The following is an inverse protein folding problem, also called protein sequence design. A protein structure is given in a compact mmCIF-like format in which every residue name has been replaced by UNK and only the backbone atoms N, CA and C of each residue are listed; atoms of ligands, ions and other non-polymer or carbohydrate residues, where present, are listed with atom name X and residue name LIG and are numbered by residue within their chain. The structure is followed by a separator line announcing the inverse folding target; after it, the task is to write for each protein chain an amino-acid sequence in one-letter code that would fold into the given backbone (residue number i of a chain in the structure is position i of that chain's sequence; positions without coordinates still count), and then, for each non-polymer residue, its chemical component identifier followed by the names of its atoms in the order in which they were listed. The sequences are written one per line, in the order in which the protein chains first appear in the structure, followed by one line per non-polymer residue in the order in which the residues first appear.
data_IF_302664018703
#
_entry.id   IF_302664018703
#
_cell.length_a   1.000
_cell.length_b   1.000
_cell.length_c   1.000
_cell.angle_alpha   90.00
_cell.angle_beta   90.00
_cell.angle_gamma   90.00
#
_symmetry.space_group_name_H-M   'P 1'
#
loop_
_entity.id
_entity.type
_entity.pdbx_description
1 polymer ?
#
# COMPACT_ATOMS: atom_id res chain seq x y z
N UNK A 1 6.30 31.81 6.57
CA UNK A 1 6.40 32.65 5.89
C UNK A 1 5.37 32.45 4.62
N UNK A 2 5.36 31.31 3.64
CA UNK A 2 4.43 31.13 2.67
C UNK A 2 3.03 30.76 3.31
N UNK A 3 2.66 30.45 4.38
CA UNK A 3 0.92 29.58 4.90
C UNK A 3 0.56 31.42 4.68
N UNK A 4 1.00 32.45 5.37
CA UNK A 4 0.41 33.76 5.63
C UNK A 4 -0.06 34.68 4.14
N UNK A 5 0.78 34.61 3.39
CA UNK A 5 0.68 35.03 2.05
C UNK A 5 -0.21 34.49 1.24
N UNK A 6 -0.54 33.34 1.48
CA UNK A 6 -1.70 32.58 0.32
C UNK A 6 -3.01 32.75 1.15
N UNK A 7 -2.98 32.67 2.47
CA UNK A 7 -4.36 33.01 3.52
C UNK A 7 -4.69 34.81 2.62
N UNK A 8 -3.83 35.37 2.75
CA UNK A 8 -4.69 36.99 2.34
C UNK A 8 -4.93 36.46 1.07
N UNK A 9 -4.72 36.14 0.20
CA UNK A 9 -5.11 36.02 -1.27
C UNK A 9 -6.34 35.37 -1.51
N UNK A 10 -6.27 33.89 -0.34
CA UNK A 10 -7.69 32.98 -0.37
C UNK A 10 -8.92 34.39 0.09
N UNK A 11 -8.96 34.84 1.15
CA UNK A 11 -9.26 35.61 1.62
C UNK A 11 -10.12 36.80 0.80
N UNK A 12 -9.07 37.27 0.30
CA UNK A 12 -9.07 38.38 -0.54
C UNK A 12 -10.10 37.86 -2.01
N UNK A 13 -9.83 36.55 -2.54
CA UNK A 13 -10.42 36.15 -3.78
C UNK A 13 -12.30 35.47 -3.16
N UNK A 14 -12.41 35.51 -1.90
CA UNK A 14 -13.55 34.79 -1.27
C UNK A 14 -14.42 36.18 -1.43
N UNK A 15 -14.05 36.91 -0.76
CA UNK A 15 -14.32 38.72 -0.47
C UNK A 15 -15.18 39.06 -1.78
N UNK A 16 -13.86 38.76 -2.73
CA UNK A 16 -14.19 39.38 -4.31
C UNK A 16 -15.02 38.61 -5.18
N UNK A 17 -15.54 37.42 -4.74
CA UNK A 17 -16.31 35.89 -5.24
C UNK A 17 -17.78 36.57 -4.52
N UNK A 18 -17.68 36.29 -3.63
CA UNK A 18 -18.92 36.75 -2.81
C UNK A 18 -19.43 38.49 -3.42
N UNK A 19 -18.72 39.76 -3.32
CA UNK A 19 -18.95 40.72 -4.24
C UNK A 19 -20.01 40.37 -5.34
N UNK A 20 -18.93 39.57 -6.15
CA UNK A 20 -19.26 39.27 -7.51
C UNK A 20 -20.72 38.29 -7.52
N UNK A 21 -21.15 37.66 -7.05
CA UNK A 21 -22.38 36.87 -6.75
C UNK A 21 -23.43 37.62 -6.30
N UNK A 22 -22.95 39.02 -5.41
CA UNK A 22 -23.93 39.88 -4.49
C UNK A 22 -24.13 41.34 -5.28
N UNK A 23 -24.30 41.23 -6.82
CA UNK A 23 -24.55 42.61 -6.93
C UNK A 23 -23.57 43.38 -6.22
N UNK A 24 -21.92 43.48 -5.68
CA UNK A 24 -21.17 44.32 -5.41
C UNK A 24 -21.73 44.80 -4.04
N UNK A 25 -22.53 44.10 -3.57
CA UNK A 25 -22.48 44.48 -2.29
C UNK A 25 -22.01 42.95 -0.80
N UNK A 26 -21.14 43.68 0.18
CA UNK A 26 -20.47 42.84 0.88
C UNK A 26 -20.83 43.08 1.93
N UNK A 27 -21.08 41.90 2.69
CA UNK A 27 -21.55 41.52 3.96
C UNK A 27 -20.74 40.12 4.47
N UNK A 28 -19.39 40.87 5.23
CA UNK A 28 -18.73 40.14 6.54
C UNK A 28 -19.19 38.69 6.98
N UNK A 29 -20.18 38.98 7.88
CA UNK A 29 -21.20 37.78 8.15
C UNK A 29 -21.87 36.96 7.30
N UNK A 30 -22.07 37.13 6.43
CA UNK A 30 -22.34 36.37 5.26
C UNK A 30 -21.67 35.75 4.56
N UNK A 31 -20.47 36.61 4.62
CA UNK A 31 -19.47 35.79 3.60
C UNK A 31 -18.54 35.07 4.52
N UNK A 32 -17.83 34.63 5.92
CA UNK A 32 -17.30 34.26 6.63
C UNK A 32 -18.24 33.48 7.60
N UNK A 33 -18.50 32.52 8.12
CA UNK A 33 -19.24 31.69 9.10
C UNK A 33 -18.29 32.59 10.77
N UNK A 34 -19.52 32.47 11.95
CA UNK A 34 -18.89 32.69 13.40
C UNK A 34 -17.38 32.23 13.47
N UNK A 35 -17.01 30.98 13.14
CA UNK A 35 -15.83 30.43 13.23
C UNK A 35 -14.59 30.67 12.36
N UNK A 36 -15.27 31.18 11.03
CA UNK A 36 -13.76 31.37 10.48
C UNK A 36 -13.63 33.09 10.49
N UNK A 37 -14.65 33.94 11.07
CA UNK A 37 -14.60 35.15 11.55
C UNK A 37 -13.44 34.93 12.68
N UNK A 38 -14.07 34.47 13.80
CA UNK A 38 -12.93 33.85 14.85
C UNK A 38 -12.06 33.82 14.54
N UNK A 39 -11.21 33.13 13.87
CA UNK A 39 -9.94 32.72 13.11
C UNK A 39 -9.22 33.83 12.47
N UNK A 40 -9.95 34.59 11.73
CA UNK A 40 -9.53 36.17 10.91
C UNK A 40 -8.85 36.81 12.27
N UNK A 41 -9.64 36.60 13.36
CA UNK A 41 -9.36 37.48 14.62
C UNK A 41 -8.24 37.63 15.07
N UNK A 42 -8.18 35.94 15.60
CA UNK A 42 -7.16 35.56 16.56
C UNK A 42 -6.28 35.36 15.69
N UNK A 43 -5.85 35.12 14.73
CA UNK A 43 -4.41 35.10 13.65
C UNK A 43 -3.76 33.63 13.56
N UNK A 44 -4.91 32.82 14.36
CA UNK A 44 -4.86 31.47 14.69
C UNK A 44 -5.27 30.50 13.42
N UNK A 45 -4.53 30.43 12.24
CA UNK A 45 -5.14 29.81 11.29
C UNK A 45 -4.61 28.01 11.09
N UNK A 46 -4.89 26.99 10.36
CA UNK A 46 -4.45 25.90 10.79
C UNK A 46 -3.64 25.81 9.23
N UNK A 47 -2.84 25.26 9.89
CA UNK A 47 -1.39 24.51 9.18
C UNK A 47 -2.10 23.14 8.51
N UNK A 48 -2.91 22.60 7.71
CA UNK A 48 -3.07 21.42 7.22
C UNK A 48 -2.31 19.96 7.35
N UNK A 49 -1.05 20.87 6.47
CA UNK A 49 -0.24 19.96 6.17
C UNK A 49 0.92 19.43 7.27
N UNK A 50 1.29 20.84 8.07
CA UNK A 50 1.65 20.02 9.64
C UNK A 50 0.99 19.34 10.23
N UNK A 51 -0.37 19.39 10.04
CA UNK A 51 -0.96 18.21 11.52
C UNK A 51 -1.04 17.07 10.85
N UNK A 52 -1.05 16.73 8.93
CA UNK A 52 -1.16 15.34 8.35
C UNK A 52 0.47 14.70 8.33
N UNK A 53 1.55 15.56 8.47
CA UNK A 53 2.69 15.20 7.95
C UNK A 53 3.52 15.19 8.88
N UNK A 54 3.72 13.96 9.54
CA UNK A 54 5.03 13.61 10.71
C UNK A 54 6.10 12.79 10.51
N UNK A 55 7.51 13.07 11.01
CA UNK A 55 8.69 11.89 10.65
C UNK A 55 7.78 11.24 10.42
N UNK A 56 8.25 10.03 9.92
CA UNK A 56 8.83 8.56 9.27
C UNK A 56 9.85 8.14 9.96
N UNK A 57 9.48 6.86 10.64
CA UNK A 57 11.03 6.04 10.83
C UNK A 57 10.91 4.97 9.67
N UNK A 58 12.13 4.92 9.51
CA UNK A 58 12.02 3.50 8.73
C UNK A 58 13.42 2.70 8.86
N UNK A 59 12.84 1.21 9.13
CA UNK A 59 13.82 0.27 9.76
C UNK A 59 14.04 -1.23 9.01
N UNK A 60 15.24 -1.61 9.03
CA UNK A 60 15.69 -2.77 7.85
C UNK A 60 16.38 -3.80 8.55
N UNK A 61 16.24 -5.01 8.66
CA UNK A 61 17.01 -5.88 9.25
C UNK A 61 17.26 -7.25 8.98
N UNK A 62 18.43 -7.44 7.99
CA UNK A 62 18.72 -9.04 7.05
C UNK A 62 19.92 -9.63 7.92
N UNK A 63 19.79 -10.93 8.11
CA UNK A 63 20.43 -11.92 8.54
C UNK A 63 20.70 -13.07 7.31
N UNK A 64 21.93 -13.16 6.82
CA UNK A 64 21.98 -14.19 5.95
C UNK A 64 23.27 -15.52 6.25
N UNK A 65 23.33 -16.35 6.29
CA UNK A 65 24.01 -17.59 6.48
C UNK A 65 24.08 -18.54 5.28
N UNK A 66 25.20 -18.65 4.78
CA UNK A 66 25.61 -19.42 3.57
C UNK A 66 26.44 -20.49 4.13
N UNK A 67 26.48 -21.45 3.43
CA UNK A 67 27.33 -22.63 3.71
C UNK A 67 27.37 -23.23 2.42
N UNK A 68 28.43 -23.89 2.47
CA UNK A 68 28.79 -24.94 0.91
C UNK A 68 29.54 -26.02 0.96
N UNK A 69 30.11 -26.62 -0.20
CA UNK A 69 30.89 -27.48 -0.49
C UNK A 69 31.04 -27.74 -2.06
N UNK A 70 31.97 -28.51 -2.45
CA UNK A 70 32.06 -28.61 -3.91
C UNK A 70 30.71 -29.19 -4.34
N UNK A 71 29.91 -29.91 -3.36
CA UNK A 71 28.55 -30.69 -4.13
C UNK A 71 27.30 -30.06 -4.08
N UNK A 72 27.40 -29.39 -2.78
CA UNK A 72 26.24 -28.59 -2.03
C UNK A 72 26.52 -27.19 -1.79
N UNK A 73 25.61 -26.62 -1.70
CA UNK A 73 25.48 -24.99 -1.35
C UNK A 73 24.04 -24.45 -1.09
N UNK A 74 23.82 -23.53 -0.19
CA UNK A 74 22.99 -23.79 0.89
C UNK A 74 22.97 -21.99 1.36
N UNK A 75 21.96 -20.70 1.04
CA UNK A 75 22.13 -19.80 1.76
C UNK A 75 20.16 -19.74 1.76
N UNK A 76 20.46 -19.63 3.49
CA UNK A 76 18.92 -19.11 4.31
C UNK A 76 19.36 -17.12 4.53
N UNK A 77 18.04 -16.79 4.13
CA UNK A 77 18.37 -15.47 4.64
C UNK A 77 16.77 -15.22 5.59
N UNK A 78 16.94 -14.23 6.28
CA UNK A 78 15.44 -13.63 7.17
C UNK A 78 16.06 -12.19 6.96
N UNK A 79 14.88 -11.56 6.51
CA UNK A 79 14.53 -9.95 6.58
C UNK A 79 13.30 -9.75 7.61
N UNK A 80 13.36 -8.42 8.13
CA UNK A 80 12.54 -7.81 8.90
C UNK A 80 12.69 -6.43 8.40
N UNK A 81 11.53 -5.62 7.22
CA UNK A 81 11.29 -4.16 7.30
C UNK A 81 10.55 -3.96 8.20
N UNK A 82 10.28 -2.83 8.75
CA UNK A 82 9.12 -1.81 8.69
C UNK A 82 9.63 -0.34 8.53
N UNK A 83 8.68 0.67 8.25
CA UNK A 83 8.27 1.80 8.26
C UNK A 83 7.12 2.49 8.29
N UNK A 84 7.26 3.34 9.24
CA UNK A 84 5.95 4.12 9.82
C UNK A 84 5.50 5.10 8.36
N UNK A 85 4.64 5.51 8.08
CA UNK A 85 4.03 6.23 6.92
C UNK A 85 4.56 7.67 7.41
N UNK A 86 4.46 8.27 6.63
CA UNK A 86 4.63 10.27 6.91
C UNK A 86 3.54 10.70 7.54
N UNK A 87 2.21 10.11 6.92
CA UNK A 87 0.91 10.24 7.00
C UNK A 87 0.37 9.85 8.28
N UNK A 88 -0.05 10.11 9.43
CA UNK A 88 -1.27 9.41 10.65
C UNK A 88 -1.75 8.37 10.11
N UNK A 89 -1.61 7.40 10.98
CA UNK A 89 -2.21 5.91 10.74
C UNK A 89 -2.13 5.46 9.08
N UNK A 90 -0.76 5.43 8.65
CA UNK A 90 -0.24 4.71 8.05
C UNK A 90 1.13 3.78 8.39
N UNK A 91 1.55 2.85 7.85
CA UNK A 91 2.85 2.04 7.47
C UNK A 91 2.54 0.97 6.94
N UNK A 92 3.97 0.50 7.25
CA UNK A 92 4.25 -0.71 6.18
C UNK A 92 4.86 -1.98 6.81
N UNK A 93 4.87 -3.03 6.95
CA UNK A 93 6.16 -3.89 7.65
C UNK A 93 5.89 -5.35 7.17
N UNK A 94 7.24 -5.87 7.02
CA UNK A 94 7.37 -7.00 6.15
C UNK A 94 8.10 -8.04 6.65
N UNK A 95 8.12 -9.60 6.92
CA UNK A 95 8.95 -10.00 7.55
C UNK A 95 9.18 -11.10 6.05
N UNK A 96 10.13 -11.66 5.61
CA UNK A 96 11.18 -12.41 4.87
C UNK A 96 11.62 -13.49 4.88
N UNK A 97 11.37 -14.66 4.21
CA UNK A 97 12.41 -15.77 4.77
C UNK A 97 13.04 -15.91 2.86
N UNK A 98 13.57 -16.76 2.68
CA UNK A 98 14.55 -17.07 1.83
C UNK A 98 15.59 -18.58 1.99
N UNK A 99 15.44 -19.14 1.22
CA UNK A 99 15.90 -20.37 1.36
C UNK A 99 16.64 -20.61 -0.55
N UNK A 100 17.83 -20.96 -0.38
CA UNK A 100 18.11 -21.30 -2.25
C UNK A 100 19.36 -22.56 -1.55
N UNK A 101 19.21 -23.65 -2.52
CA UNK A 101 19.60 -24.73 -2.36
C UNK A 101 20.55 -24.98 -4.14
N UNK A 102 21.70 -25.45 -3.87
CA UNK A 102 21.79 -26.54 -5.06
C UNK A 102 22.63 -27.68 -4.48
N UNK A 103 22.34 -28.37 -5.16
CA UNK A 103 23.04 -29.90 -5.05
C UNK A 103 23.20 -30.44 -6.14
N UNK A 104 24.84 -30.99 -6.87
CA UNK A 104 25.25 -31.77 -7.30
C UNK A 104 25.29 -33.05 -6.99
N UNK A 105 24.19 -34.27 -7.77
CA UNK A 105 23.78 -35.36 -7.77
C UNK A 105 24.97 -36.19 -8.17
N UNK A 106 25.54 -35.92 -9.26
CA UNK A 106 26.60 -36.72 -10.49
C UNK A 106 27.19 -35.32 -11.09
N UNK A 107 28.21 -35.65 -11.47
CA UNK A 107 29.05 -34.30 -12.05
C UNK A 107 28.41 -33.82 -13.23
N UNK A 108 27.09 -34.60 -14.21
CA UNK A 108 26.56 -33.96 -14.82
C UNK A 108 24.87 -33.27 -14.77
N UNK A 109 24.76 -33.62 -13.37
CA UNK A 109 23.43 -33.38 -12.81
C UNK A 109 23.38 -32.62 -11.45
N UNK A 110 22.72 -32.04 -11.58
CA UNK A 110 22.46 -30.45 -10.67
C UNK A 110 20.94 -30.06 -10.36
N UNK A 111 20.73 -30.18 -8.95
CA UNK A 111 19.15 -29.85 -8.61
C UNK A 111 19.07 -28.53 -7.71
N UNK A 112 18.43 -27.51 -8.67
CA UNK A 112 18.12 -26.45 -7.11
C UNK A 112 16.82 -26.24 -6.68
N UNK A 113 16.78 -25.37 -5.60
CA UNK A 113 15.40 -24.90 -5.29
C UNK A 113 15.32 -23.61 -5.02
N UNK A 114 14.53 -22.57 -4.75
CA UNK A 114 14.63 -21.21 -4.37
C UNK A 114 13.45 -21.18 -3.53
N UNK A 115 13.34 -21.10 -2.48
CA UNK A 115 12.10 -21.08 -1.82
C UNK A 115 12.17 -19.22 -1.40
N UNK A 116 10.98 -18.40 -1.32
CA UNK A 116 10.93 -17.54 -0.57
C UNK A 116 9.64 -17.13 0.02
N UNK A 117 9.57 -16.38 0.70
CA UNK A 117 8.09 -16.35 1.90
C UNK A 117 8.09 -14.81 2.44
N UNK A 118 7.34 -14.67 2.21
CA UNK A 118 6.89 -12.92 2.93
C UNK A 118 5.50 -13.03 3.26
N UNK A 119 5.25 -12.19 4.37
CA UNK A 119 3.75 -11.98 5.04
C UNK A 119 4.44 -9.98 4.59
N UNK A 120 3.56 -9.37 4.61
CA UNK A 120 3.63 -7.67 4.97
C UNK A 120 1.94 -7.23 5.18
N UNK A 121 2.03 -6.24 6.43
CA UNK A 121 0.98 -5.75 6.50
C UNK A 121 1.30 -4.44 6.27
N UNK A 122 -0.02 -3.92 5.84
CA UNK A 122 -0.04 -2.22 5.21
C UNK A 122 -1.29 -1.65 5.67
N UNK A 123 -0.39 -0.97 6.56
CA UNK A 123 -1.77 0.40 7.62
C UNK A 123 -2.32 1.42 6.39
N UNK A 124 -3.02 2.04 6.05
CA UNK A 124 -3.28 3.10 5.53
C UNK A 124 -4.40 4.14 5.83
N UNK A 125 -4.00 5.45 6.00
CA UNK A 125 -4.70 6.22 6.52
C UNK A 125 -6.39 6.21 5.60
N UNK A 126 -7.20 6.79 6.20
CA UNK A 126 -8.48 7.14 5.34
C UNK A 126 -8.37 8.62 5.08
N UNK A 127 -8.84 9.42 3.36
CA UNK A 127 -8.51 9.96 2.86
C UNK A 127 -6.88 9.86 1.81
N UNK A 128 -7.10 10.84 1.06
CA UNK A 128 -6.16 11.64 0.31
C UNK A 128 -5.35 12.90 0.66
N UNK A 129 -4.53 12.77 0.65
CA UNK A 129 -3.55 13.98 0.50
C UNK A 129 -4.07 15.43 0.04
N UNK A 130 -5.20 14.97 -1.29
CA UNK A 130 -5.71 16.26 -1.51
C UNK A 130 -6.66 16.51 -1.18
N UNK A 131 -7.58 15.87 0.12
CA UNK A 131 -8.17 16.62 1.33
C UNK A 131 -7.68 17.62 2.33
N UNK A 132 -6.55 17.22 2.52
CA UNK A 132 -5.94 18.34 3.81
C UNK A 132 -5.40 19.67 2.89
N UNK A 133 -4.82 19.48 2.12
CA UNK A 133 -4.54 20.87 0.07
C UNK A 133 -5.71 21.53 0.23
N UNK A 134 -6.74 21.02 -0.05
CA UNK A 134 -7.98 21.74 -0.26
C UNK A 134 -8.63 22.33 0.71
N UNK A 135 -8.47 22.14 2.29
CA UNK A 135 -9.23 22.15 3.22
C UNK A 135 -8.79 23.68 3.35
N UNK A 136 -10.17 24.34 3.82
CA UNK A 136 -9.58 26.14 4.34
C UNK A 136 -8.73 26.09 5.79
N UNK A 137 -7.80 26.96 5.23
CA UNK A 137 -6.72 27.02 6.43
C UNK A 137 -8.17 28.18 7.85
N UNK A 138 -8.81 28.52 7.56
CA UNK A 138 -9.92 29.77 8.29
C UNK A 138 -11.26 28.50 8.53
N UNK A 139 -10.26 27.47 9.63
CA UNK A 139 -11.06 26.54 10.39
C UNK A 139 -10.17 26.17 11.90
N UNK A 140 -11.18 25.67 12.61
CA UNK A 140 -11.39 25.04 13.89
C UNK A 140 -11.41 23.52 13.82
N UNK A 141 -10.06 22.88 14.28
CA UNK A 141 -10.14 21.37 14.00
C UNK A 141 -10.34 20.86 15.32
N UNK A 142 -10.25 21.50 16.56
CA UNK A 142 -10.63 20.76 17.91
C UNK A 142 -11.92 21.90 18.76
N UNK A 143 -12.74 21.35 19.22
CA UNK A 143 -13.30 22.23 19.95
C UNK A 143 -12.63 22.67 21.82
N UNK A 144 -13.41 22.84 21.97
CA UNK A 144 -12.98 23.55 23.32
C UNK A 144 -12.61 23.04 24.38
N UNK A 145 -13.13 21.46 24.25
CA UNK A 145 -12.47 20.28 25.04
C UNK A 145 -11.40 19.68 24.95
N UNK A 146 -10.56 19.58 23.40
CA UNK A 146 -9.72 19.06 23.11
C UNK A 146 -10.28 18.08 22.61
N UNK A 147 -11.24 17.60 22.26
CA UNK A 147 -11.96 16.58 20.83
C UNK A 147 -11.74 17.09 19.51
N UNK A 148 -11.39 16.24 18.36
CA UNK A 148 -11.70 17.01 17.37
C UNK A 148 -13.30 17.26 17.06
N UNK A 149 -13.22 18.34 16.35
CA UNK A 149 -14.53 18.90 15.53
C UNK A 149 -14.72 18.10 14.33
N UNK A 150 -15.85 17.55 14.28
CA UNK A 150 -16.49 17.21 12.66
C UNK A 150 -16.45 18.01 11.39
N UNK A 151 -16.97 18.84 11.44
CA UNK A 151 -17.29 20.49 10.68
C UNK A 151 -16.75 21.45 10.85
N UNK A 152 -15.16 21.93 10.38
CA UNK A 152 -14.15 22.65 10.55
C UNK A 152 -14.31 23.89 10.91
N UNK A 153 -15.62 24.81 9.88
CA UNK A 153 -15.40 25.79 9.30
C UNK A 153 -17.27 26.14 9.90
N UNK A 154 -17.94 25.49 9.91
CA UNK A 154 -19.76 25.70 10.50
C UNK A 154 -20.22 26.69 9.25
N UNK A 155 -19.46 26.41 8.25
CA UNK A 155 -20.27 27.50 7.07
C UNK A 155 -20.99 25.87 6.45
N UNK A 156 -22.22 26.97 5.72
CA UNK A 156 -23.34 26.18 4.64
C UNK A 156 -22.66 25.29 4.36
N UNK A 157 -21.67 24.89 3.88
CA UNK A 157 -21.00 23.64 3.04
C UNK A 157 -20.23 23.23 3.87
N UNK A 158 -20.27 21.69 3.84
CA UNK A 158 -19.54 21.28 5.63
C UNK A 158 -18.62 21.25 5.17
N UNK A 159 -17.56 21.35 5.35
CA UNK A 159 -16.21 21.50 5.70
C UNK A 159 -15.55 19.90 6.61
N UNK A 160 -15.74 18.92 6.24
CA UNK A 160 -15.70 17.92 6.97
C UNK A 160 -13.76 17.29 7.64
N UNK A 161 -13.68 17.33 8.82
CA UNK A 161 -12.14 17.81 8.98
C UNK A 161 -11.86 16.02 8.72
N UNK A 162 -10.55 15.82 7.97
CA UNK A 162 -9.83 15.02 7.58
C UNK A 162 -9.45 14.32 8.75
N UNK A 163 -8.79 14.32 10.06
CA UNK A 163 -8.57 13.98 11.06
C UNK A 163 -9.55 13.13 11.92
N UNK A 164 -10.76 13.67 11.40
CA UNK A 164 -12.55 13.07 12.02
C UNK A 164 -12.29 11.80 11.90
N UNK A 165 -11.96 11.75 10.39
CA UNK A 165 -12.26 10.40 9.58
C UNK A 165 -11.03 9.22 9.64
N UNK A 166 -9.64 10.46 9.32
CA UNK A 166 -8.80 9.04 10.02
C UNK A 166 -8.56 8.63 11.51
N UNK A 167 -9.40 9.18 12.09
CA UNK A 167 -9.23 8.60 13.68
C UNK A 167 -10.90 7.52 13.37
N UNK A 168 -11.35 7.38 12.62
CA UNK A 168 -12.78 6.83 12.28
C UNK A 168 -12.84 5.84 11.01
N UNK A 169 -11.75 5.27 10.77
CA UNK A 169 -11.44 3.96 9.73
C UNK A 169 -10.19 3.48 10.06
N UNK A 170 -10.70 2.58 9.44
CA UNK A 170 -9.33 1.35 9.72
C UNK A 170 -9.04 0.75 7.78
N UNK A 171 -7.86 0.68 7.74
CA UNK A 171 -7.80 0.50 6.44
C UNK A 171 -6.72 -0.86 6.31
N UNK A 172 -6.81 -1.80 6.34
CA UNK A 172 -5.71 -2.79 6.58
C UNK A 172 -5.50 -3.80 5.50
N UNK A 173 -4.32 -3.92 4.85
CA UNK A 173 -3.92 -4.78 3.84
C UNK A 173 -3.15 -5.85 4.18
N UNK A 174 -3.21 -7.49 4.51
CA UNK A 174 -2.28 -8.25 4.90
C UNK A 174 -1.82 -9.07 3.31
N UNK A 175 -0.71 -9.64 3.03
CA UNK A 175 -0.34 -10.07 2.23
C UNK A 175 0.59 -11.28 2.63
N UNK A 176 0.28 -12.70 1.80
CA UNK A 176 1.29 -13.35 2.16
C UNK A 176 1.71 -13.42 0.61
N UNK A 177 3.12 -13.88 0.41
CA UNK A 177 3.63 -14.66 -0.58
C UNK A 177 4.57 -15.47 -0.67
N UNK A 178 4.24 -17.02 -1.24
CA UNK A 178 5.41 -17.79 -1.11
C UNK A 178 5.24 -17.94 -2.52
N UNK A 179 6.90 -18.12 -3.35
CA UNK A 179 7.39 -18.21 -4.01
C UNK A 179 8.45 -19.85 -4.17
N UNK A 180 8.27 -20.31 -5.08
CA UNK A 180 9.10 -21.30 -5.15
C UNK A 180 9.74 -22.05 -6.51
N UNK A 181 10.39 -22.35 -6.64
CA UNK A 181 11.48 -22.46 -8.23
C UNK A 181 12.20 -23.81 -8.11
N UNK A 182 11.82 -24.75 -8.72
CA UNK A 182 12.48 -26.28 -8.31
C UNK A 182 13.87 -26.54 -9.89
N UNK A 183 14.48 -26.97 -9.91
CA UNK A 183 15.28 -26.95 -11.30
C UNK A 183 16.00 -28.30 -11.12
N UNK A 184 15.93 -28.67 -12.38
CA UNK A 184 17.12 -29.77 -12.77
C UNK A 184 17.77 -29.39 -14.02
N UNK A 185 19.09 -29.61 -13.70
CA UNK A 185 20.09 -29.63 -14.61
C UNK A 185 20.87 -30.22 -15.16
N UNK A 186 20.83 -30.89 -16.05
CA UNK A 186 21.61 -32.31 -16.49
C UNK A 186 22.24 -31.83 -18.09
N UNK A 187 23.52 -32.11 -18.09
CA UNK A 187 24.37 -32.56 -19.04
C UNK A 187 24.46 -33.95 -19.31
N UNK A 188 23.40 -33.93 -20.74
CA UNK A 188 23.50 -35.47 -21.18
C UNK A 188 24.52 -35.94 -21.50
N UNK A 189 25.10 -34.68 -22.34
CA UNK A 189 26.57 -34.96 -23.30
C UNK A 189 26.81 -33.64 -23.40
N UNK A 190 28.51 -33.91 -23.37
CA UNK A 190 29.17 -32.71 -23.63
C UNK A 190 28.57 -31.70 -24.08
N UNK A 191 28.25 -30.48 -24.19
CA UNK A 191 28.03 -29.33 -24.90
C UNK A 191 26.24 -29.73 -25.24
N UNK A 192 25.48 -30.06 -24.75
CA UNK A 192 24.34 -30.78 -24.75
C UNK A 192 23.33 -30.64 -23.69
N UNK A 193 23.01 -29.23 -23.03
CA UNK A 193 22.04 -29.38 -21.38
C UNK A 193 20.87 -29.13 -21.36
N UNK A 194 20.23 -30.06 -20.73
CA UNK A 194 18.49 -30.02 -20.59
C UNK A 194 18.34 -29.15 -19.07
N UNK A 195 17.66 -28.38 -18.71
CA UNK A 195 17.00 -27.79 -17.66
C UNK A 195 15.60 -28.05 -17.65
N UNK A 196 15.14 -28.68 -16.15
CA UNK A 196 13.53 -28.79 -16.28
C UNK A 196 13.31 -27.79 -15.06
N UNK A 197 12.34 -26.86 -15.39
CA UNK A 197 12.29 -25.58 -14.27
C UNK A 197 10.50 -25.55 -14.18
N UNK A 198 10.06 -25.64 -12.69
CA UNK A 198 9.12 -25.65 -12.41
C UNK A 198 9.34 -24.56 -11.16
N UNK A 199 7.95 -23.51 -11.04
CA UNK A 199 7.64 -22.47 -10.42
C UNK A 199 6.49 -22.45 -10.04
N UNK A 200 6.00 -22.19 -8.46
CA UNK A 200 4.79 -21.74 -8.06
C UNK A 200 4.88 -20.56 -7.51
N UNK A 201 4.27 -19.99 -7.92
CA UNK A 201 3.53 -18.72 -6.95
C UNK A 201 2.22 -18.42 -6.03
N UNK A 202 2.13 -18.42 -5.41
CA UNK A 202 1.04 -18.46 -4.52
C UNK A 202 1.07 -16.87 -3.62
N UNK A 203 -0.11 -16.35 -4.03
CA UNK A 203 -0.10 -15.02 -3.23
C UNK A 203 -1.72 -14.87 -2.91
N UNK A 204 -1.52 -14.81 -1.11
CA UNK A 204 -3.15 -13.98 -0.52
C UNK A 204 -3.06 -12.93 0.09
N UNK A 205 -4.14 -12.39 -0.52
CA UNK A 205 -4.34 -10.65 -0.31
C UNK A 205 -5.49 -10.75 0.91
N UNK A 206 -5.46 -9.95 1.74
CA UNK A 206 -6.65 -9.88 2.86
C UNK A 206 -6.74 -8.40 3.28
N UNK A 207 -7.53 -7.48 2.66
CA UNK A 207 -8.01 -6.28 2.86
C UNK A 207 -9.24 -5.90 3.76
N UNK A 208 -9.32 -5.65 4.80
CA UNK A 208 -9.83 -5.02 5.95
C UNK A 208 -10.30 -3.56 5.97
N UNK A 209 -11.16 -3.17 5.62
CA UNK A 209 -12.07 -1.70 5.85
C UNK A 209 -13.14 -1.49 6.84
N UNK A 210 -12.50 -1.01 7.49
CA UNK A 210 -14.20 -0.75 8.71
C UNK A 210 -13.99 0.97 8.78
N UNK A 211 -15.19 1.15 8.56
CA UNK A 211 -16.11 3.04 9.09
C UNK A 211 -16.71 3.04 10.11
N UNK A 212 -16.33 3.45 11.22
CA UNK A 212 -16.74 3.63 12.25
C UNK A 212 -18.50 4.47 11.79
N UNK A 213 -19.49 4.33 13.11
CA UNK A 213 -20.45 4.92 12.84
C UNK A 213 -20.69 6.19 12.63
N UNK A 214 -19.42 6.87 13.62
CA UNK A 214 -19.52 8.43 13.73
C UNK A 214 -18.53 8.61 12.09
N UNK A 215 -18.11 8.21 11.44
CA UNK A 215 -17.62 8.53 10.32
C UNK A 215 -18.32 8.93 9.40
N UNK A 216 -17.63 10.40 8.70
CA UNK A 216 -18.34 11.17 7.98
C UNK A 216 -19.41 10.44 6.60
N UNK A 217 -18.66 8.85 5.97
CA UNK A 217 -19.16 7.95 5.37
C UNK A 217 -20.22 6.88 6.00
N UNK A 218 -19.50 6.35 7.03
CA UNK A 218 -19.69 5.55 8.03
C UNK A 218 -21.47 5.63 8.22
N UNK A 219 -21.70 7.11 9.03
CA UNK A 219 -22.96 7.35 9.70
C UNK A 219 -23.85 6.68 8.48
N UNK A 220 -24.11 6.82 7.77
CA UNK A 220 -25.53 6.28 7.19
C UNK A 220 -25.77 5.40 6.93
N UNK A 221 -24.94 4.24 7.21
CA UNK A 221 -25.22 2.94 7.12
C UNK A 221 -25.17 2.37 8.99
N UNK A 222 -24.93 3.30 10.00
CA UNK A 222 -24.41 3.09 11.46
C UNK A 222 -23.30 2.44 10.99
N UNK A 223 -22.12 2.53 10.56
CA UNK A 223 -20.89 1.55 10.49
C UNK A 223 -20.86 0.92 9.17
N UNK A 224 -19.82 0.92 8.76
CA UNK A 224 -19.57 -0.28 7.06
C UNK A 224 -17.99 -0.77 6.76
N UNK A 225 -18.30 -2.49 7.18
CA UNK A 225 -17.50 -3.22 7.39
C UNK A 225 -17.32 -3.75 6.15
N UNK A 226 -16.16 -3.86 4.91
CA UNK A 226 -16.45 -4.79 3.62
C UNK A 226 -14.52 -5.53 3.80
N UNK A 227 -14.88 -6.57 3.95
CA UNK A 227 -13.56 -7.90 3.80
C UNK A 227 -13.48 -8.30 2.17
N UNK A 228 -12.13 -7.91 2.22
CA UNK A 228 -11.60 -8.95 0.34
C UNK A 228 -10.61 -9.65 0.59
N UNK A 229 -10.81 -10.98 0.15
CA UNK A 229 -9.57 -12.04 0.19
C UNK A 229 -9.34 -11.95 -1.34
N UNK A 230 -8.16 -12.29 -2.21
CA UNK A 230 -7.82 -12.48 -3.19
C UNK A 230 -6.28 -13.06 -3.26
N UNK A 231 -7.05 -14.68 -3.53
CA UNK A 231 -5.92 -15.82 -3.61
C UNK A 231 -5.58 -15.85 -5.57
N UNK A 232 -4.32 -15.59 -5.64
CA UNK A 232 -3.51 -15.77 -6.87
C UNK A 232 -2.38 -16.75 -6.77
N UNK A 233 -2.74 -17.72 -7.59
CA UNK A 233 -1.91 -19.31 -7.80
C UNK A 233 -1.37 -19.47 -9.06
N UNK A 234 -0.32 -19.22 -9.76
CA UNK A 234 0.44 -19.37 -10.95
C UNK A 234 1.61 -20.47 -10.61
N UNK A 235 1.44 -21.25 -11.86
CA UNK A 235 2.36 -22.14 -11.68
C UNK A 235 3.24 -22.38 -13.01
N UNK A 236 4.23 -22.61 -13.31
CA UNK A 236 5.36 -21.95 -14.68
C UNK A 236 5.95 -23.65 -14.57
N UNK A 237 5.93 -24.02 -15.82
CA UNK A 237 6.70 -25.26 -16.04
C UNK A 237 7.42 -24.87 -17.58
N UNK A 238 8.49 -25.12 -17.58
CA UNK A 238 9.53 -25.17 -18.65
C UNK A 238 10.43 -26.17 -19.14
N UNK A 239 10.90 -26.77 -20.35
CA UNK A 239 11.39 -27.56 -20.79
C UNK A 239 13.12 -26.28 -21.70
N UNK A 240 13.73 -26.40 -21.17
CA UNK A 240 14.91 -26.05 -21.92
C UNK A 240 16.09 -27.12 -22.70
N UNK A 241 15.98 -27.13 -23.64
CA UNK A 241 17.34 -27.61 -24.03
C UNK A 241 18.23 -26.94 -24.98
N UNK A 242 19.85 -27.00 -24.73
CA UNK A 242 20.54 -26.00 -25.01
C UNK A 242 22.03 -26.59 -25.37
N UNK A 243 22.24 -26.47 -27.06
CA UNK A 243 23.38 -27.32 -27.55
C UNK A 243 23.88 -25.79 -27.89
N UNK A 244 25.46 -26.43 -27.37
CA UNK A 244 27.03 -25.77 -27.73
C UNK A 244 27.91 -26.25 -28.31
N UNK A 245 28.84 -26.48 -29.05
CA UNK A 245 29.38 -26.41 -29.74
C UNK A 245 30.80 -25.88 -30.30
N UNK A 246 31.67 -25.83 -30.40
CA UNK A 246 32.94 -24.94 -30.75
C UNK A 246 33.81 -26.09 -31.73
N UNK A 247 33.84 -25.69 -32.84
CA UNK A 247 34.06 -26.59 -34.12
C UNK A 247 35.49 -25.86 -34.65
N UNK A 248 36.36 -26.57 -34.82
CA UNK A 248 38.06 -26.03 -35.23
C UNK A 248 38.44 -24.97 -34.61
N UNK A 249 37.98 -24.54 -33.24
CA UNK A 249 38.46 -23.00 -32.40
C UNK A 249 38.28 -22.14 -33.19
N UNK A 250 37.07 -22.36 -34.39
CA UNK A 250 36.88 -21.17 -35.04
C UNK A 250 34.89 -20.36 -35.09
N UNK A 251 34.56 -21.25 -34.69
CA UNK A 251 33.42 -21.42 -35.05
C UNK A 251 32.58 -22.44 -33.94
N UNK A 252 31.83 -21.18 -33.28
CA UNK A 252 30.99 -21.80 -31.99
C UNK A 252 29.17 -21.61 -32.90
N UNK A 253 28.63 -22.90 -31.93
CA UNK A 253 27.26 -22.56 -32.74
C UNK A 253 26.61 -22.84 -31.03
N UNK A 254 25.39 -22.50 -30.92
CA UNK A 254 24.57 -22.16 -29.89
C UNK A 254 23.16 -22.33 -30.59
N UNK A 255 22.51 -23.67 -30.01
CA UNK A 255 21.13 -23.88 -29.96
C UNK A 255 20.19 -23.90 -29.24
N UNK A 256 19.15 -23.16 -28.77
CA UNK A 256 18.21 -22.94 -27.83
C UNK A 256 16.88 -23.56 -28.19
N UNK A 257 16.38 -24.39 -27.97
CA UNK A 257 14.83 -24.88 -27.82
C UNK A 257 13.61 -25.03 -26.08
N UNK A 258 13.33 -24.17 -26.09
CA UNK A 258 12.34 -24.03 -25.13
C UNK A 258 11.14 -24.18 -24.90
N UNK A 259 10.39 -24.63 -24.07
CA UNK A 259 8.64 -24.95 -24.30
C UNK A 259 8.59 -24.28 -23.01
N UNK A 260 7.05 -23.75 -22.75
CA UNK A 260 6.84 -23.24 -21.48
C UNK A 260 5.35 -23.22 -21.23
N UNK A 261 4.92 -23.73 -20.16
CA UNK A 261 3.20 -23.68 -19.78
C UNK A 261 3.16 -23.11 -18.54
N UNK A 262 2.37 -22.32 -18.62
CA UNK A 262 2.32 -21.25 -17.25
C UNK A 262 0.47 -21.04 -17.37
N UNK A 263 0.21 -21.30 -15.89
CA UNK A 263 -1.54 -21.57 -15.62
C UNK A 263 -1.72 -20.60 -14.57
N UNK A 264 -2.64 -19.36 -14.55
CA UNK A 264 -2.64 -18.82 -13.82
C UNK A 264 -4.09 -18.35 -13.17
N UNK A 265 -4.48 -19.11 -11.79
CA UNK A 265 -6.00 -18.56 -11.47
C UNK A 265 -5.89 -17.85 -10.21
N UNK A 266 -6.70 -17.17 -10.28
CA UNK A 266 -7.23 -15.92 -9.77
C UNK A 266 -8.58 -15.88 -8.95
N UNK A 267 -8.73 -15.97 -7.79
CA UNK A 267 -9.75 -16.06 -7.11
C UNK A 267 -9.88 -14.96 -6.20
N UNK A 268 -11.61 -14.03 -6.58
CA UNK A 268 -11.51 -12.80 -5.27
C UNK A 268 -13.26 -12.97 -4.69
N UNK A 269 -12.86 -12.58 -3.54
CA UNK A 269 -14.21 -12.62 -2.59
C UNK A 269 -14.52 -11.01 -2.15
N UNK A 270 -15.50 -10.59 -2.32
CA UNK A 270 -15.40 -8.98 -1.28
C UNK A 270 -17.34 -9.39 -0.68
N UNK A 271 -17.06 -9.17 0.69
CA UNK A 271 -18.08 -9.38 1.51
C UNK A 271 -18.46 -7.94 2.46
N UNK A 272 -19.25 -7.11 2.20
CA UNK A 272 -19.55 -6.06 2.96
C UNK A 272 -21.15 -6.19 3.62
N UNK A 273 -20.67 -5.83 5.13
CA UNK A 273 -21.60 -5.58 6.42
C UNK A 273 -21.50 -4.49 6.81
N UNK A 274 -23.15 -4.01 6.50
CA UNK A 274 -23.59 -2.59 6.58
C UNK A 274 -24.61 -3.20 8.09
N UNK A 275 -24.69 -2.03 8.95
CA UNK A 275 -25.40 -2.41 10.21
C UNK A 275 -26.38 -1.63 9.86
N UNK A 276 -27.61 -2.69 9.86
CA UNK A 276 -29.21 -2.01 9.61
C UNK A 276 -29.36 -2.06 11.28
N UNK A 277 -30.32 -1.57 11.11
CA UNK A 277 -31.19 -1.31 12.62
C UNK A 277 -32.49 -1.99 12.78
N UNK A 278 -32.68 -2.94 11.79
CA UNK A 278 -33.82 -4.06 11.38
C UNK A 278 -33.70 -5.07 11.75
N UNK A 279 -32.43 -5.58 12.85
CA UNK A 279 -32.57 -6.75 12.64
C UNK A 279 -32.50 -7.09 14.34
N UNK A 280 -32.56 -6.45 14.88
CA UNK A 280 -32.91 -6.42 16.36
C UNK A 280 -34.03 -6.57 17.10
N UNK A 281 -35.41 -6.12 16.18
CA UNK A 281 -36.32 -6.56 16.74
C UNK A 281 -37.44 -7.51 16.02
N UNK A 282 -36.98 -8.87 15.61
CA UNK A 282 -37.18 -10.05 15.57
C UNK A 282 -36.74 -10.90 16.89
#
# INVERSE_FOLDING_TARGET
GLVGSEMCIRDSYRREAWKNANNGEYNEEDCFSETMRDVLNSGEWVDWESLMIKPALQQKHDITVRSGNEKSKLAFSLGYYDQTGLVMNSGYDRITGRLNVDHKILKTLNLGANLYYSHSKTESADGTFTRFITMPPLAKVYNDDGSLRMDVTDAGETHYNPLWNMERAINDLSSDNFLTNLYVDWEIIKGLTYRANGSMTYRNEFTGNYLYRDHTTGRDTNGKATIKTKLRTEYLFENILNYNKEFKQKHRLGVTLMQSVNVIKTTQTEDCLLYTSDAADD
#
